data_IF_926026677352
#
_entry.id   IF_926026677352
#
_cell.length_a   1.000
_cell.length_b   1.000
_cell.length_c   1.000
_cell.angle_alpha   90.00
_cell.angle_beta   90.00
_cell.angle_gamma   90.00
#
_symmetry.space_group_name_H-M   'P 1'
#
loop_
_entity.id
_entity.type
_entity.pdbx_description
1 polymer ?
#
# COMPACT_ATOMS: atom_id res chain seq x y z
N UNK A 1 -0.76 -24.67 16.80
CA UNK A 1 -1.10 -23.39 15.82
C UNK A 1 0.02 -23.31 15.28
N UNK A 2 -0.26 -23.21 14.01
CA UNK A 2 1.68 -22.92 13.44
C UNK A 2 1.42 -21.20 13.49
N UNK A 3 3.04 -20.80 14.00
CA UNK A 3 3.07 -19.12 13.63
C UNK A 3 3.04 -18.66 12.56
N UNK A 4 2.17 -17.94 12.38
CA UNK A 4 1.98 -16.83 10.93
C UNK A 4 3.98 -16.61 10.41
N UNK A 5 4.15 -17.11 9.03
CA UNK A 5 5.56 -16.66 8.11
C UNK A 5 5.83 -14.71 8.83
N UNK A 6 6.67 -14.50 9.06
CA UNK A 6 7.04 -13.46 9.70
C UNK A 6 7.67 -13.04 8.59
N UNK A 7 7.29 -11.48 7.92
CA UNK A 7 7.82 -10.90 6.57
C UNK A 7 8.82 -9.72 7.29
N UNK A 8 10.22 -9.69 7.17
CA UNK A 8 10.88 -8.50 7.47
C UNK A 8 11.79 -7.94 6.78
N UNK A 9 11.63 -6.50 6.65
CA UNK A 9 12.36 -6.32 5.24
C UNK A 9 13.61 -5.67 5.93
N UNK A 10 14.45 -6.07 5.02
CA UNK A 10 15.84 -5.48 5.08
C UNK A 10 16.33 -4.20 4.33
N UNK A 11 17.61 -4.29 5.26
CA UNK A 11 18.40 -2.89 4.38
C UNK A 11 18.27 -2.87 2.29
N UNK A 12 18.52 -4.30 1.88
CA UNK A 12 18.18 -4.58 0.55
C UNK A 12 17.45 -3.62 -0.36
N UNK A 13 16.23 -3.96 0.63
CA UNK A 13 14.72 -3.26 0.23
C UNK A 13 14.50 -1.65 0.35
N UNK A 14 15.33 -1.13 1.09
CA UNK A 14 14.90 0.97 1.08
C UNK A 14 15.63 1.11 -0.57
N UNK A 15 14.56 1.86 -0.65
CA UNK A 15 14.69 2.53 -1.82
C UNK A 15 14.75 3.76 -1.64
N UNK A 16 15.74 4.60 -1.36
CA UNK A 16 15.38 6.16 -1.27
C UNK A 16 16.87 6.81 -0.86
N UNK A 17 16.96 7.84 -0.68
CA UNK A 17 18.14 8.79 -0.59
C UNK A 17 18.89 8.34 1.04
N UNK A 18 19.56 7.87 1.49
CA UNK A 18 19.88 7.22 2.85
C UNK A 18 20.64 8.79 3.61
N UNK A 19 19.72 9.42 4.32
CA UNK A 19 20.00 10.38 5.13
C UNK A 19 19.45 10.74 6.21
N UNK A 20 19.76 9.87 8.01
CA UNK A 20 18.95 10.79 8.92
C UNK A 20 17.44 9.90 9.12
N UNK A 21 17.57 8.87 9.91
CA UNK A 21 16.43 8.07 10.00
C UNK A 21 14.61 8.59 9.60
N UNK A 22 14.41 9.15 9.39
CA UNK A 22 13.14 10.08 9.27
C UNK A 22 12.77 10.10 7.88
N UNK A 23 13.57 8.67 7.47
CA UNK A 23 12.80 8.34 5.67
C UNK A 23 11.58 7.40 6.09
N UNK A 24 10.89 8.05 4.93
CA UNK A 24 9.10 7.33 5.33
C UNK A 24 9.53 5.39 4.74
N UNK A 25 8.58 5.19 5.39
CA UNK A 25 9.05 3.59 4.87
C UNK A 25 8.33 3.13 4.04
N UNK A 26 9.05 2.99 2.58
CA UNK A 26 8.51 2.81 1.34
C UNK A 26 8.95 1.33 0.77
N UNK A 27 8.39 0.78 0.23
CA UNK A 27 8.36 -0.76 0.25
C UNK A 27 8.24 -0.79 -1.51
N UNK A 28 8.39 -2.20 -1.72
CA UNK A 28 7.67 -2.90 -3.39
C UNK A 28 6.95 -3.65 -3.28
N UNK A 29 6.15 -3.83 -3.71
CA UNK A 29 5.27 -4.82 -3.49
C UNK A 29 4.52 -5.89 -4.91
N UNK A 30 4.21 -6.79 -5.19
CA UNK A 30 2.95 -6.67 -6.42
C UNK A 30 1.66 -6.76 -6.38
N UNK A 31 1.08 -6.23 -6.98
CA UNK A 31 -0.63 -5.44 -7.16
C UNK A 31 -0.70 -6.11 -8.26
N UNK A 32 -1.79 -6.87 -8.10
CA UNK A 32 -2.12 -7.40 -10.02
C UNK A 32 -1.42 -7.83 -10.49
N UNK A 33 -0.16 -8.74 -10.68
CA UNK A 33 0.85 -8.65 -11.46
C UNK A 33 1.87 -7.81 -12.00
N UNK A 34 1.51 -6.80 -11.08
CA UNK A 34 2.56 -6.30 -11.85
C UNK A 34 3.50 -5.89 -10.27
N UNK A 35 4.89 -5.19 -10.49
CA UNK A 35 5.52 -4.59 -8.97
C UNK A 35 5.50 -3.08 -9.18
N UNK A 36 5.35 -2.87 -7.92
CA UNK A 36 4.90 -1.23 -7.76
C UNK A 36 5.82 -1.09 -6.70
N UNK A 37 6.13 -0.34 -7.14
CA UNK A 37 7.73 0.46 -5.78
C UNK A 37 6.81 1.64 -5.22
N UNK A 38 7.35 2.27 -4.51
CA UNK A 38 6.97 4.12 -4.30
C UNK A 38 5.30 3.43 -3.21
N UNK A 39 5.76 2.83 -2.58
CA UNK A 39 4.61 1.83 -1.49
C UNK A 39 4.97 2.59 -0.13
N UNK A 40 4.18 3.59 0.29
CA UNK A 40 4.12 4.52 1.65
C UNK A 40 3.34 3.37 2.48
N UNK A 41 4.01 3.06 3.73
CA UNK A 41 3.62 2.24 4.71
C UNK A 41 2.78 3.37 5.97
N UNK A 42 1.65 3.38 6.20
CA UNK A 42 1.52 4.31 6.77
C UNK A 42 0.23 3.52 7.79
N UNK A 43 0.65 4.09 9.00
CA UNK A 43 -0.06 2.98 10.44
C UNK A 43 -1.20 4.27 10.98
N UNK A 44 -0.80 5.48 10.52
CA UNK A 44 -1.86 6.22 10.96
C UNK A 44 -2.94 6.41 9.73
N UNK A 45 -2.76 5.65 8.21
CA UNK A 45 -3.84 5.92 7.81
C UNK A 45 -5.19 4.84 7.86
N UNK A 46 -6.73 5.19 8.09
CA UNK A 46 -7.66 4.39 7.99
C UNK A 46 -8.18 3.51 6.78
N UNK A 47 -7.09 4.06 5.54
CA UNK A 47 -7.75 3.16 4.63
C UNK A 47 -6.30 2.93 3.46
N UNK A 48 -6.89 2.07 2.23
CA UNK A 48 -5.97 1.60 1.37
C UNK A 48 -5.98 2.77 0.30
N UNK A 49 -4.79 3.34 -0.06
CA UNK A 49 -4.97 4.60 -1.45
C UNK A 49 -4.00 3.66 -2.71
N UNK A 50 -5.11 3.81 -3.56
CA UNK A 50 -3.81 3.60 -5.01
C UNK A 50 -4.12 4.64 -5.74
N UNK A 51 -2.80 5.60 -5.68
CA UNK A 51 -3.15 6.67 -6.92
C UNK A 51 -3.65 6.82 -8.36
N UNK A 52 -4.32 7.73 -8.88
CA UNK A 52 -5.03 7.35 -9.92
C UNK A 52 -3.98 7.08 -11.23
N UNK A 53 -2.84 7.85 -11.09
CA UNK A 53 -1.47 7.46 -11.80
C UNK A 53 -0.93 6.29 -11.76
N UNK A 54 -1.01 5.62 -10.72
CA UNK A 54 -0.46 4.44 -10.70
C UNK A 54 -1.55 3.36 -10.64
N UNK A 55 -2.95 3.71 -10.80
CA UNK A 55 -4.28 2.51 -11.17
C UNK A 55 -4.20 2.45 -12.69
N UNK A 56 -4.36 3.89 -13.32
CA UNK A 56 -4.33 3.69 -15.10
C UNK A 56 -3.05 3.11 -15.60
N UNK A 57 -1.62 3.17 -14.72
CA UNK A 57 -0.65 2.39 -15.57
C UNK A 57 -1.07 0.72 -15.17
N UNK A 58 -1.59 0.32 -14.27
CA UNK A 58 -1.85 -0.97 -14.27
C UNK A 58 -2.97 -0.90 -15.33
N UNK A 59 -2.70 -1.85 -16.30
CA UNK A 59 -3.46 -2.38 -16.70
C UNK A 59 -4.11 -3.55 -16.62
N UNK A 60 -5.47 -2.96 -16.04
CA UNK A 60 -6.23 -4.24 -15.07
C UNK A 60 -7.53 -4.37 -16.47
N UNK A 61 -7.63 -4.14 -17.29
CA UNK A 61 -8.33 -4.22 -18.49
C UNK A 61 -9.64 -3.65 -17.82
N UNK A 62 -10.75 -4.79 -18.25
CA UNK A 62 -12.32 -4.24 -17.92
C UNK A 62 -12.37 -4.06 -16.77
N UNK A 63 -11.53 -4.28 -15.28
CA UNK A 63 -11.75 -4.07 -13.89
C UNK A 63 -12.27 -2.33 -13.70
N UNK A 64 -14.10 -2.60 -13.58
CA UNK A 64 -14.57 -1.33 -13.39
C UNK A 64 -14.41 -1.25 -11.97
N UNK A 65 -14.26 0.53 -11.67
CA UNK A 65 -14.42 0.81 -10.15
C UNK A 65 -16.12 1.13 -9.81
N UNK A 66 -15.61 0.29 -8.30
CA UNK A 66 -16.84 0.24 -7.55
C UNK A 66 -16.99 1.93 -6.76
N UNK A 67 -18.68 2.57 -7.42
CA UNK A 67 -18.41 3.79 -7.23
C UNK A 67 -18.83 3.52 -5.23
N UNK A 68 -18.48 4.39 -4.50
CA UNK A 68 -18.13 5.06 -3.00
C UNK A 68 -19.02 6.14 -2.73
N UNK A 69 -19.37 6.78 -2.08
CA UNK A 69 -19.87 7.90 -1.16
C UNK A 69 -19.06 8.35 -0.01
N UNK A 70 -17.74 7.47 0.04
CA UNK A 70 -16.89 8.12 0.86
C UNK A 70 -15.83 9.46 0.49
N UNK A 71 -15.76 10.28 1.69
CA UNK A 71 -14.45 11.42 1.43
C UNK A 71 -13.64 10.96 2.87
N UNK A 72 -12.05 11.07 2.18
CA UNK A 72 -10.76 11.06 2.57
C UNK A 72 -10.72 12.38 3.46
N UNK A 73 -10.31 12.05 4.43
CA UNK A 73 -10.33 13.47 5.27
C UNK A 73 -8.58 13.24 5.79
N UNK A 74 -7.96 15.14 5.48
CA UNK A 74 -6.32 14.69 5.76
C UNK A 74 -6.35 15.35 7.22
N UNK A 75 -4.96 15.61 7.43
CA UNK A 75 -4.43 15.78 8.81
C UNK A 75 -4.67 17.46 9.12
N UNK A 76 -4.39 18.05 7.84
CA UNK A 76 -4.65 19.66 7.61
C UNK A 76 -5.96 19.82 6.86
N UNK A 77 -7.02 19.02 6.88
CA UNK A 77 -8.58 19.23 6.77
C UNK A 77 -8.31 18.83 5.39
N UNK A 78 -7.43 18.31 4.60
CA UNK A 78 -8.13 18.26 3.01
C UNK A 78 -8.98 17.11 3.06
N UNK A 79 -9.40 17.45 1.79
CA UNK A 79 -11.21 16.59 1.93
C UNK A 79 -10.81 15.98 0.02
N UNK A 80 -10.42 14.96 0.17
CA UNK A 80 -10.64 14.12 -1.07
C UNK A 80 -11.64 13.08 -1.68
N UNK A 81 -12.57 13.52 -2.55
CA UNK A 81 -13.22 12.24 -3.01
C UNK A 81 -12.55 11.19 -3.99
N UNK A 82 -12.53 9.93 -3.73
CA UNK A 82 -12.03 8.85 -4.81
C UNK A 82 -13.37 8.52 -5.82
N UNK A 83 -11.81 8.67 -6.64
CA UNK A 83 -12.89 8.24 -8.06
C UNK A 83 -13.87 6.96 -8.12
N UNK A 84 -12.93 5.94 -7.19
CA UNK A 84 -13.86 4.66 -6.97
C UNK A 84 -13.49 3.89 -5.96
N UNK A 85 -13.09 2.58 -5.81
CA UNK A 85 -13.00 1.69 -5.00
C UNK A 85 -12.15 0.23 -6.42
N UNK A 86 -11.13 -0.46 -5.75
CA UNK A 86 -11.04 -1.58 -6.52
C UNK A 86 -9.95 -2.96 -5.94
N UNK A 87 -10.77 -4.12 -5.87
CA UNK A 87 -10.20 -4.65 -5.06
C UNK A 87 -9.02 -5.63 -6.49
N UNK A 88 -7.80 -5.63 -5.52
CA UNK A 88 -6.29 -6.28 -6.26
C UNK A 88 -6.06 -6.84 -5.47
N UNK A 89 -5.48 -7.91 -5.81
CA UNK A 89 -4.30 -9.26 -5.01
C UNK A 89 -3.45 -8.03 -4.75
N UNK A 90 -3.11 -8.50 -3.77
CA UNK A 90 -1.46 -7.69 -3.03
C UNK A 90 -0.87 -9.22 -2.63
N UNK A 91 0.62 -9.04 -3.18
CA UNK A 91 1.46 -10.28 -3.00
C UNK A 91 2.50 -9.50 -2.36
N UNK A 92 2.67 -9.82 -0.75
CA UNK A 92 4.48 -9.38 0.11
C UNK A 92 5.08 -10.83 0.40
N UNK A 93 6.46 -10.38 0.57
CA UNK A 93 7.38 -11.48 1.15
C UNK A 93 7.92 -12.04 0.21
N UNK A 94 9.01 -13.23 0.53
CA UNK A 94 9.96 -13.76 -0.68
C UNK A 94 9.76 -15.19 -0.28
N UNK A 95 10.16 -15.67 -1.51
CA UNK A 95 10.28 -17.29 -1.74
C UNK A 95 9.33 -18.10 -1.76
N UNK A 96 8.83 -19.08 -0.52
CA UNK A 96 7.86 -19.67 -0.15
C UNK A 96 7.20 -19.00 1.23
N UNK A 97 7.69 -17.95 1.51
CA UNK A 97 6.73 -17.18 2.29
C UNK A 97 5.75 -16.12 2.11
N UNK A 98 5.80 -16.11 0.19
CA UNK A 98 4.88 -15.23 -0.50
C UNK A 98 3.05 -15.47 0.06
N UNK A 99 2.92 -14.03 0.98
CA UNK A 99 1.54 -13.93 1.15
C UNK A 99 0.58 -13.01 -0.21
N UNK A 100 -0.26 -14.00 -0.52
CA UNK A 100 -1.50 -13.26 -1.31
C UNK A 100 -2.79 -12.61 -0.79
N UNK A 101 -3.15 -11.88 -0.96
CA UNK A 101 -4.58 -11.12 -0.31
C UNK A 101 -5.53 -10.39 -1.17
N UNK A 102 -6.51 -10.37 -1.21
CA UNK A 102 -7.36 -9.51 -2.16
C UNK A 102 -7.98 -8.07 -1.29
N UNK A 103 -7.42 -6.99 -1.37
CA UNK A 103 -7.81 -5.42 -0.91
C UNK A 103 -8.10 -4.89 -1.82
N UNK A 104 -8.94 -4.00 -0.38
CA UNK A 104 -9.67 -3.03 -1.66
C UNK A 104 -8.93 -1.34 -1.61
N UNK A 105 -8.87 -0.89 -2.23
CA UNK A 105 -8.33 0.25 -2.48
C UNK A 105 -8.87 1.47 -2.95
N UNK A 106 -8.98 2.52 -2.34
CA UNK A 106 -9.62 3.74 -2.69
C UNK A 106 -8.78 4.16 -3.87
N UNK A 107 -9.19 4.45 -4.88
CA UNK A 107 -8.70 5.44 -6.15
C UNK A 107 -8.87 6.36 -5.94
N UNK A 108 -7.39 7.51 -5.91
CA UNK A 108 -7.56 8.65 -5.50
C UNK A 108 -6.86 9.33 -6.68
N UNK A 109 -7.80 10.81 -7.30
CA UNK A 109 -6.76 11.43 -8.86
C UNK A 109 -5.63 12.79 -8.33
N UNK A 110 -5.27 12.36 -6.71
CA UNK A 110 -4.34 13.71 -6.31
C UNK A 110 -2.73 13.65 -6.70
N UNK A 111 -1.81 14.70 -7.35
CA UNK A 111 -0.85 14.46 -7.03
C UNK A 111 -0.54 14.08 -5.93
N UNK A 112 1.04 12.78 -5.99
CA UNK A 112 1.70 12.14 -5.13
C UNK A 112 2.70 11.67 -5.49
N UNK A 113 4.12 11.58 -4.21
CA UNK A 113 5.34 11.11 -4.86
C UNK A 113 5.12 9.45 -4.76
N UNK A 114 3.78 9.06 -4.16
CA UNK A 114 3.92 7.63 -3.80
C UNK A 114 2.93 7.01 -5.01
N UNK A 115 3.11 5.78 -5.44
CA UNK A 115 1.91 5.04 -6.05
C UNK A 115 1.02 4.33 -4.89
N UNK A 116 1.18 4.04 -4.26
CA UNK A 116 0.21 3.35 -3.07
C UNK A 116 0.34 3.93 -1.68
N UNK A 117 -0.23 4.33 -0.81
CA UNK A 117 -0.52 4.38 0.58
C UNK A 117 -1.46 2.69 1.41
N UNK A 118 -0.29 2.09 2.28
CA UNK A 118 -1.05 0.93 2.69
C UNK A 118 -0.96 1.67 4.14
N UNK A 119 -2.77 1.59 4.68
CA UNK A 119 -3.10 1.63 5.65
C UNK A 119 -3.25 0.73 6.75
N UNK A 120 -4.05 0.77 7.75
CA UNK A 120 -4.28 0.03 8.84
C UNK A 120 -5.13 -1.31 8.48
N UNK A 121 -5.97 -0.83 7.54
CA UNK A 121 -6.36 -2.54 6.68
C UNK A 121 -5.42 -3.70 6.23
N UNK A 122 -4.75 -2.93 4.93
CA UNK A 122 -3.52 -4.04 5.15
C UNK A 122 -2.73 -4.46 5.92
N UNK A 123 -2.03 -3.42 6.55
CA UNK A 123 -1.16 -3.61 8.20
C UNK A 123 -1.84 -4.70 9.16
N UNK A 124 -2.87 -4.61 9.71
CA UNK A 124 -4.05 -5.75 9.94
C UNK A 124 -4.27 -7.06 9.50
N UNK A 125 -4.29 -7.42 8.20
CA UNK A 125 -4.43 -8.68 7.77
C UNK A 125 -3.14 -9.10 7.64
N UNK A 126 -1.63 -8.19 7.15
CA UNK A 126 -0.89 -8.61 7.34
C UNK A 126 0.31 -9.20 8.54
N UNK A 127 -0.98 -8.68 9.24
CA UNK A 127 -0.43 -8.94 10.92
C UNK A 127 1.13 -8.01 10.98
N UNK A 128 1.13 -7.10 10.93
CA UNK A 128 2.32 -6.23 10.58
C UNK A 128 2.49 -5.44 11.84
N UNK A 129 3.51 -5.48 12.28
CA UNK A 129 4.11 -4.64 13.85
C UNK A 129 5.48 -4.20 13.39
N UNK A 130 5.54 -2.87 13.85
CA UNK A 130 7.10 -1.81 14.04
C UNK A 130 7.83 -2.55 14.99
N UNK A 131 9.00 -3.50 14.57
CA UNK A 131 9.61 -3.46 15.54
C UNK A 131 11.29 -2.97 15.58
N UNK A 132 12.18 -2.44 16.63
CA UNK A 132 13.07 -1.34 16.29
C UNK A 132 14.65 -3.03 15.88
N UNK A 133 15.21 -2.38 15.59
CA UNK A 133 16.43 -3.14 15.07
C UNK A 133 17.34 -3.36 16.72
N UNK A 134 16.99 -4.02 17.31
CA UNK A 134 17.78 -4.24 18.34
C UNK A 134 18.76 -5.49 18.20
#
# INVERSE_FOLDING_TARGET
>A
MEDAPIIQFGRAERSGPQTTHNDALVIMATIANYEVGRIFIDSGSSADILFGEAYDQIQLGDVSLEKVNTSLYGFAGEVVHPRGMVSLPLTMGRGTMRKTCLLKFLVVDVPSAYNVIMGRPTLNIFQAMVSPIT
#
